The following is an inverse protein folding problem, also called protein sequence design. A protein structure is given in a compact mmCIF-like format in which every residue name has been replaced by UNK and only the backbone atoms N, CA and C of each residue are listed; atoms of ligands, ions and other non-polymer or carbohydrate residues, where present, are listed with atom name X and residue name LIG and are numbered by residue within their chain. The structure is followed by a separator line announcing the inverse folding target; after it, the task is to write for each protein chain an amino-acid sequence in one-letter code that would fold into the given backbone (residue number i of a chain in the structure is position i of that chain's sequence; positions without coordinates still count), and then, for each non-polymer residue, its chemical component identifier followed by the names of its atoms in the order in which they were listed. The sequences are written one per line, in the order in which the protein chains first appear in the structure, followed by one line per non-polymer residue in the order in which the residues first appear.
data_IF_291669173615
#
_entry.id   IF_291669173615
#
_cell.length_a   1.000
_cell.length_b   1.000
_cell.length_c   1.000
_cell.angle_alpha   90.00
_cell.angle_beta   90.00
_cell.angle_gamma   90.00
#
_symmetry.space_group_name_H-M   'P 1'
#
loop_
_entity.id
_entity.type
_entity.pdbx_description
1 polymer ?
#
# COMPACT_ATOMS: atom_id res chain seq x y z
N UNK A 1 -4.98 -12.54 -19.89
CA UNK A 1 -4.81 -13.17 -18.88
C UNK A 1 -3.52 -12.78 -18.08
N UNK A 2 -3.99 -12.68 -16.84
CA UNK A 2 -2.74 -11.81 -16.08
C UNK A 2 -1.44 -12.72 -15.99
N UNK A 3 -0.53 -11.63 -15.95
CA UNK A 3 1.09 -12.45 -16.23
C UNK A 3 1.21 -12.88 -14.85
N UNK A 4 -0.01 -12.76 -13.84
CA UNK A 4 0.04 -13.64 -12.15
C UNK A 4 0.70 -14.90 -12.04
N UNK A 5 0.02 -15.80 -13.25
CA UNK A 5 0.50 -17.27 -13.56
C UNK A 5 1.02 -17.60 -13.86
N UNK A 6 1.82 -17.07 -14.11
CA UNK A 6 3.07 -17.53 -15.75
C UNK A 6 4.63 -17.92 -14.68
N UNK A 7 5.13 -16.81 -13.61
CA UNK A 7 5.88 -16.49 -12.96
C UNK A 7 5.86 -17.24 -11.24
N UNK A 8 6.01 -18.57 -10.62
CA UNK A 8 6.05 -18.80 -9.91
C UNK A 8 7.18 -18.43 -8.49
N UNK A 9 8.13 -18.34 -9.13
CA UNK A 9 9.92 -17.57 -8.14
C UNK A 9 9.36 -16.15 -7.49
N UNK A 10 9.91 -15.97 -6.60
CA UNK A 10 9.97 -14.49 -6.29
C UNK A 10 10.78 -14.13 -6.74
N UNK A 11 12.27 -14.39 -7.52
CA UNK A 11 13.41 -13.93 -8.52
C UNK A 11 13.14 -13.52 -9.42
N UNK A 12 11.97 -14.84 -10.24
CA UNK A 12 10.87 -14.27 -11.31
C UNK A 12 10.52 -13.28 -11.54
N UNK A 13 9.60 -13.32 -10.37
CA UNK A 13 8.68 -12.24 -10.35
C UNK A 13 9.27 -10.50 -10.52
N UNK A 14 10.26 -10.71 -9.35
CA UNK A 14 11.07 -9.44 -8.95
C UNK A 14 11.81 -9.11 -10.71
N UNK A 15 12.03 -10.00 -11.21
CA UNK A 15 12.33 -9.80 -12.94
C UNK A 15 11.62 -9.49 -14.07
N UNK A 16 10.75 -10.65 -14.32
CA UNK A 16 10.46 -10.52 -15.20
C UNK A 16 8.34 -10.08 -15.32
N UNK A 17 7.96 -9.79 -14.19
CA UNK A 17 6.80 -9.42 -13.96
C UNK A 17 6.22 -7.79 -13.81
N UNK A 18 5.47 -7.34 -14.88
CA UNK A 18 5.16 -5.99 -15.37
C UNK A 18 6.10 -5.52 -16.58
N UNK A 19 7.27 -6.27 -16.94
CA UNK A 19 7.96 -5.93 -18.46
C UNK A 19 7.18 -6.17 -19.64
N UNK A 20 7.38 -5.29 -20.29
CA UNK A 20 6.74 -4.99 -21.45
C UNK A 20 7.52 -5.16 -22.57
N UNK A 21 7.24 -6.01 -23.69
CA UNK A 21 8.19 -6.98 -23.93
C UNK A 21 8.32 -5.37 -25.22
N UNK A 22 9.39 -5.19 -26.10
CA UNK A 22 9.81 -4.60 -27.04
C UNK A 22 9.62 -4.86 -28.39
N UNK A 23 8.34 -4.81 -28.54
CA UNK A 23 8.50 -5.58 -29.99
C UNK A 23 8.61 -4.47 -31.71
N UNK A 24 9.19 -3.69 -30.95
CA UNK A 24 9.86 -2.77 -32.39
C UNK A 24 11.16 -3.09 -32.02
N UNK A 25 12.28 -3.35 -31.41
CA UNK A 25 13.49 -3.70 -31.16
C UNK A 25 13.97 -4.48 -30.93
N UNK A 26 13.21 -5.63 -29.74
CA UNK A 26 13.43 -6.84 -29.48
C UNK A 26 13.87 -6.63 -28.09
N UNK A 27 14.26 -5.46 -27.56
CA UNK A 27 14.99 -5.41 -26.17
C UNK A 27 14.66 -6.35 -25.11
N UNK A 28 15.74 -6.72 -24.69
CA UNK A 28 15.51 -7.31 -23.26
C UNK A 28 14.72 -6.80 -21.92
N UNK A 29 14.79 -5.62 -21.98
CA UNK A 29 14.68 -4.52 -20.84
C UNK A 29 13.07 -3.42 -21.25
N UNK A 30 12.50 -3.68 -20.49
CA UNK A 30 11.12 -2.84 -20.38
C UNK A 30 11.38 -1.49 -21.32
N UNK A 31 10.81 -0.75 -22.14
CA UNK A 31 11.11 0.70 -22.55
C UNK A 31 10.83 1.64 -21.41
N UNK A 32 11.66 2.91 -21.13
CA UNK A 32 11.13 4.06 -20.48
C UNK A 32 10.54 4.92 -21.68
N UNK A 33 8.81 4.89 -20.62
CA UNK A 33 8.41 5.76 -21.65
C UNK A 33 8.02 7.30 -20.76
N UNK A 34 8.92 8.97 -21.48
CA UNK A 34 9.05 9.40 -20.64
C UNK A 34 7.70 10.30 -21.00
N UNK A 35 7.40 10.04 -21.83
CA UNK A 35 5.96 10.80 -22.53
C UNK A 35 4.51 11.50 -21.40
N UNK A 36 4.39 12.73 -21.24
CA UNK A 36 3.46 12.93 -20.48
C UNK A 36 2.19 13.28 -21.46
N UNK A 37 2.13 13.32 -22.56
CA UNK A 37 0.48 13.27 -23.29
C UNK A 37 0.62 12.29 -24.16
N UNK A 38 -0.58 11.89 -24.61
CA UNK A 38 -1.12 10.41 -24.91
C UNK A 38 -1.87 10.78 -25.93
N UNK A 39 -1.87 10.51 -26.93
CA UNK A 39 -3.19 10.04 -27.18
C UNK A 39 -4.57 9.67 -27.00
N UNK A 40 -5.76 10.62 -27.52
CA UNK A 40 -6.88 10.09 -26.34
C UNK A 40 -8.20 9.64 -27.20
N UNK A 41 -8.02 10.11 -28.47
CA UNK A 41 -9.08 9.89 -29.56
C UNK A 41 -9.38 8.47 -30.48
N UNK A 42 -10.44 8.11 -29.99
CA UNK A 42 -10.67 6.90 -30.26
C UNK A 42 -9.38 5.53 -29.42
N UNK A 43 -9.61 5.47 -28.13
CA UNK A 43 -8.32 5.05 -27.51
C UNK A 43 -9.23 3.94 -26.44
N UNK A 44 -8.77 2.97 -25.90
CA UNK A 44 -10.00 2.40 -24.92
C UNK A 44 -9.27 2.88 -23.86
N UNK A 45 -8.32 3.38 -23.12
CA UNK A 45 -7.38 3.75 -22.34
C UNK A 45 -7.16 4.93 -22.56
N UNK A 46 -7.95 6.18 -21.38
CA UNK A 46 -7.33 7.59 -21.07
C UNK A 46 -5.83 7.56 -20.64
N UNK A 47 -4.44 7.91 -21.06
CA UNK A 47 -3.38 7.60 -20.09
C UNK A 47 -3.19 8.86 -20.06
N UNK A 48 -2.65 9.51 -18.68
CA UNK A 48 -2.34 10.57 -18.18
C UNK A 48 -1.92 10.39 -16.75
N UNK A 49 -0.78 11.08 -16.60
CA UNK A 49 -0.05 10.68 -15.62
C UNK A 49 -0.42 11.07 -14.22
N UNK A 50 -1.47 11.88 -14.15
CA UNK A 50 -2.10 11.98 -12.57
C UNK A 50 -3.30 10.92 -12.18
N UNK A 51 -3.68 10.39 -13.14
CA UNK A 51 -4.83 9.06 -12.87
C UNK A 51 -3.67 7.58 -12.93
N UNK A 52 -2.59 7.43 -12.72
CA UNK A 52 -1.74 6.74 -12.38
C UNK A 52 -1.68 5.54 -13.49
N UNK A 53 -2.07 6.01 -14.98
CA UNK A 53 -2.27 5.11 -15.92
C UNK A 53 -1.24 5.06 -16.90
N UNK A 54 -0.23 5.75 -16.96
CA UNK A 54 0.99 5.84 -17.53
C UNK A 54 1.57 4.16 -17.67
N UNK A 55 2.83 4.23 -18.92
CA UNK A 55 2.88 2.41 -19.28
C UNK A 55 3.83 2.02 -17.80
N UNK A 56 4.79 3.32 -17.77
CA UNK A 56 5.64 3.01 -16.38
C UNK A 56 5.46 3.13 -15.37
N UNK A 57 3.96 3.58 -14.86
CA UNK A 57 3.60 3.37 -13.75
C UNK A 57 2.43 2.17 -13.71
N UNK A 58 2.23 1.36 -14.40
CA UNK A 58 0.78 0.35 -15.04
C UNK A 58 2.27 -0.81 -14.55
N UNK A 59 3.30 -0.58 -15.14
CA UNK A 59 4.32 -1.95 -14.79
C UNK A 59 4.85 -2.01 -13.50
N UNK A 60 5.09 -0.83 -12.95
CA UNK A 60 5.57 -0.77 -11.46
C UNK A 60 4.45 -1.33 -10.82
N UNK A 61 3.34 -1.10 -10.92
CA UNK A 61 1.93 -1.75 -9.93
C UNK A 61 1.81 -2.97 -10.17
N UNK A 62 2.09 -3.28 -11.53
CA UNK A 62 1.42 -4.91 -11.71
C UNK A 62 3.06 -5.65 -11.35
N UNK A 63 3.99 -5.25 -11.09
CA UNK A 63 5.27 -5.92 -10.23
C UNK A 63 4.83 -5.62 -8.98
N UNK A 64 4.68 -4.90 -8.04
CA UNK A 64 4.18 -4.61 -6.51
C UNK A 64 2.84 -5.64 -6.07
N UNK A 65 1.52 -5.52 -6.80
CA UNK A 65 0.86 -6.50 -6.74
C UNK A 65 0.96 -7.69 -6.86
N UNK A 66 1.72 -8.01 -7.91
CA UNK A 66 2.78 -9.73 -7.89
C UNK A 66 3.30 -10.14 -6.73
N UNK A 67 4.03 -9.02 -6.05
CA UNK A 67 4.96 -9.43 -4.91
C UNK A 67 4.12 -9.27 -3.88
N UNK A 68 2.96 -8.24 -3.83
CA UNK A 68 2.41 -8.85 -2.31
C UNK A 68 1.48 -10.14 -2.57
N UNK A 69 1.12 -10.19 -3.77
CA UNK A 69 0.26 -10.86 -4.28
C UNK A 69 -1.42 -10.59 -4.13
N UNK A 70 -1.34 -9.37 -4.36
CA UNK A 70 -2.76 -8.56 -4.02
C UNK A 70 -3.38 -8.47 -6.06
N UNK A 71 -4.84 -7.69 -5.70
CA UNK A 71 -5.08 -8.09 -7.45
C UNK A 71 -4.26 -6.63 -7.97
N UNK A 72 -4.30 -5.48 -7.08
CA UNK A 72 -3.94 -4.81 -8.07
C UNK A 72 -2.96 -3.49 -7.06
N UNK A 73 -1.96 -2.49 -7.17
CA UNK A 73 -1.42 -1.45 -6.95
C UNK A 73 -1.29 -0.49 -7.79
N UNK A 74 -0.99 0.60 -6.87
CA UNK A 74 -1.17 2.01 -7.19
C UNK A 74 0.70 2.42 -6.60
N UNK A 75 0.89 3.65 -7.64
CA UNK A 75 2.23 4.19 -6.92
C UNK A 75 2.11 5.30 -6.71
N UNK A 76 2.66 6.04 -5.53
CA UNK A 76 3.17 7.13 -5.63
C UNK A 76 4.15 7.94 -5.21
N UNK A 77 4.28 9.29 -4.89
CA UNK A 77 5.69 9.80 -5.13
C UNK A 77 6.18 9.79 -3.61
N UNK A 78 5.29 9.16 -2.40
CA UNK A 78 6.65 9.01 -0.97
C UNK A 78 5.72 7.95 -0.12
N UNK A 79 6.19 7.17 0.39
CA UNK A 79 5.58 6.73 1.13
C UNK A 79 4.47 7.22 2.45
N UNK A 80 4.80 8.66 2.37
CA UNK A 80 3.82 9.17 3.59
C UNK A 80 2.96 9.55 1.99
N UNK A 81 2.68 9.93 1.06
CA UNK A 81 1.83 9.57 0.06
C UNK A 81 0.85 8.62 -0.27
N UNK A 82 1.46 7.90 0.24
CA UNK A 82 0.59 6.26 0.18
C UNK A 82 -0.28 6.15 1.38
N UNK A 83 0.42 7.10 2.62
CA UNK A 83 -0.17 6.39 3.73
C UNK A 83 -1.46 7.54 4.11
N UNK A 84 -1.26 9.08 3.37
CA UNK A 84 -1.92 10.14 3.61
C UNK A 84 -2.94 9.94 2.80
N UNK A 85 -2.72 9.44 1.71
CA UNK A 85 -3.94 9.30 0.48
C UNK A 85 -5.19 8.05 0.41
N UNK A 86 -4.30 7.21 1.26
CA UNK A 86 -5.15 5.46 1.50
C UNK A 86 -5.86 6.04 2.92
N UNK A 87 -5.64 6.78 3.61
CA UNK A 87 -6.42 6.54 5.02
C UNK A 87 -7.45 7.58 4.71
N UNK A 88 -7.25 8.71 3.89
CA UNK A 88 -7.98 9.92 4.04
C UNK A 88 -9.14 9.41 2.57
N UNK A 89 -8.56 8.46 2.12
CA UNK A 89 -10.05 7.84 0.82
C UNK A 89 -10.84 7.10 1.82
N UNK A 90 -10.61 6.44 2.66
CA UNK A 90 -11.56 6.09 3.80
C UNK A 90 -11.91 6.43 4.55
N UNK A 91 -11.62 7.70 5.24
CA UNK A 91 -12.16 8.51 6.62
C UNK A 91 -12.70 9.54 6.06
N UNK A 92 -13.96 9.76 6.80
CA UNK A 92 -14.23 11.07 6.66
C UNK A 92 -14.53 11.41 8.19
N UNK A 93 -14.91 12.85 7.68
CA UNK A 93 -15.27 13.52 8.87
C UNK A 93 -16.30 13.20 9.86
N UNK A 94 -15.93 12.59 11.64
CA UNK A 94 -16.60 11.90 12.48
C UNK A 94 -16.09 10.43 12.16
N UNK A 95 -14.94 9.79 11.45
CA UNK A 95 -15.09 8.64 11.36
C UNK A 95 -13.71 8.19 12.58
N UNK A 96 -13.32 7.08 12.99
CA UNK A 96 -12.67 6.60 14.25
C UNK A 96 -11.28 6.15 13.48
N UNK A 97 -10.24 5.83 13.62
CA UNK A 97 -9.14 5.25 13.59
C UNK A 97 -8.32 4.47 14.72
N UNK A 98 -8.02 3.42 15.01
CA UNK A 98 -7.51 2.77 16.17
C UNK A 98 -6.14 2.31 15.26
N UNK A 99 -4.60 3.24 16.16
CA UNK A 99 -3.47 3.18 15.33
C UNK A 99 -2.50 1.89 16.90
N UNK A 100 -1.56 1.59 15.69
CA UNK A 100 -0.39 1.18 16.62
C UNK A 100 0.07 2.27 17.83
N UNK A 101 0.92 2.23 18.84
CA UNK A 101 1.34 3.68 19.21
C UNK A 101 2.99 3.84 18.98
N UNK A 102 3.28 2.43 18.46
CA UNK A 102 4.26 2.25 17.93
C UNK A 102 4.37 2.09 16.48
N UNK A 103 4.60 3.61 15.53
CA UNK A 103 4.21 3.50 14.03
C UNK A 103 5.52 4.40 13.57
N UNK A 104 5.82 4.58 12.49
CA UNK A 104 6.99 5.65 12.25
C UNK A 104 5.83 7.03 12.33
N UNK A 105 7.14 7.48 12.80
CA UNK A 105 6.94 8.98 13.38
C UNK A 105 6.34 10.03 12.38
N UNK A 106 6.79 9.82 11.16
CA UNK A 106 5.50 10.59 9.88
C UNK A 106 4.29 10.44 9.79
N UNK A 107 3.96 9.32 10.42
CA UNK A 107 2.35 8.69 10.45
C UNK A 107 1.95 8.82 11.29
N UNK A 108 2.65 9.01 12.83
CA UNK A 108 2.05 9.52 14.20
C UNK A 108 1.86 11.33 13.75
N UNK A 109 2.71 12.06 13.13
CA UNK A 109 2.81 13.40 13.03
C UNK A 109 1.89 13.69 11.85
N UNK A 110 0.98 13.42 10.90
CA UNK A 110 0.06 13.23 10.08
C UNK A 110 -1.13 13.28 10.77
N UNK A 111 -1.26 12.08 11.30
CA UNK A 111 -2.40 11.66 12.48
C UNK A 111 -2.65 12.89 13.42
N UNK A 112 -1.46 12.86 14.53
CA UNK A 112 -1.92 14.44 15.52
C UNK A 112 -1.73 15.69 15.19
N UNK A 113 -1.25 15.92 13.53
CA UNK A 113 -1.27 17.40 13.32
C UNK A 113 -2.40 17.44 12.47
N UNK A 114 -2.70 16.87 11.42
CA UNK A 114 -4.14 16.89 10.42
C UNK A 114 -5.36 16.22 10.43
N UNK A 115 -5.64 15.22 11.65
CA UNK A 115 -6.75 14.30 11.24
C UNK A 115 -7.82 15.39 12.60
N UNK A 116 -7.70 16.02 13.22
CA UNK A 116 -8.17 16.81 13.79
C UNK A 116 -8.43 17.99 12.74
N UNK A 117 -8.26 18.63 11.62
CA UNK A 117 -8.05 19.47 11.21
C UNK A 117 -9.65 19.17 10.12
N UNK A 118 -9.23 17.60 9.43
CA UNK A 118 -10.48 17.03 9.18
C UNK A 118 -11.31 16.94 9.56
N UNK A 119 -11.91 16.49 11.13
CA UNK A 119 -12.60 16.03 12.10
C UNK A 119 -12.96 14.41 11.84
N UNK A 120 -11.20 13.64 11.99
CA UNK A 120 -11.36 13.03 11.92
C UNK A 120 -10.78 12.40 13.44
N UNK A 121 -11.31 11.45 13.85
CA UNK A 121 -11.23 10.78 15.42
C UNK A 121 -9.79 9.64 15.40
N UNK A 122 -9.02 9.42 16.53
CA UNK A 122 -8.30 8.89 16.31
C UNK A 122 -7.58 7.87 17.85
N UNK A 123 -7.41 6.91 18.22
CA UNK A 123 -6.63 6.53 19.30
C UNK A 123 -5.41 5.52 18.83
N UNK A 124 -4.05 5.61 19.90
CA UNK A 124 -3.32 4.92 19.93
C UNK A 124 -3.52 3.66 20.97
N UNK A 125 -3.09 2.61 20.56
CA UNK A 125 -3.42 1.52 21.50
C UNK A 125 -2.22 1.75 22.83
N UNK A 126 -2.22 0.72 23.78
CA UNK A 126 -1.46 0.84 24.88
C UNK A 126 -0.69 -0.34 24.76
N UNK A 127 -1.20 -1.22 23.95
CA UNK A 127 -0.06 -2.84 23.81
C UNK A 127 -0.60 -3.05 22.03
N UNK A 128 0.39 -4.14 21.82
CA UNK A 128 0.89 -5.08 20.98
C UNK A 128 -0.24 -6.02 20.66
N UNK A 129 -0.84 -6.39 21.73
CA UNK A 129 -1.74 -7.70 21.92
C UNK A 129 -3.43 -6.93 21.04
N UNK A 130 -4.25 -7.95 20.34
CA UNK A 130 -5.50 -7.81 19.80
C UNK A 130 -6.36 -7.37 21.16
N UNK A 131 -5.89 -7.47 22.13
CA UNK A 131 -7.14 -6.92 22.83
C UNK A 131 -6.67 -5.62 23.29
N UNK A 132 -5.73 -4.88 23.49
CA UNK A 132 -5.54 -3.56 23.31
C UNK A 132 -5.63 -2.51 21.89
N UNK A 133 -6.31 -3.30 21.18
CA UNK A 133 -6.95 -2.95 19.58
C UNK A 133 -8.19 -2.43 20.11
N UNK A 134 -8.78 -3.95 20.28
CA UNK A 134 -10.05 -4.24 20.39
C UNK A 134 -10.61 -3.00 21.70
N UNK A 135 -9.85 -2.99 22.57
CA UNK A 135 -10.76 -1.98 23.61
C UNK A 135 -10.54 -0.42 23.44
N UNK A 136 -10.01 -0.17 22.34
CA UNK A 136 -10.08 1.31 21.18
C UNK A 136 -11.00 1.39 20.20
N UNK A 137 -11.53 0.33 20.13
CA UNK A 137 -12.74 0.39 18.92
C UNK A 137 -14.32 1.29 19.92
N UNK A 138 -14.38 2.05 19.07
CA UNK A 138 -15.64 2.89 19.30
C UNK A 138 -16.67 2.93 18.16
N UNK A 139 -17.78 3.22 18.42
CA UNK A 139 -19.04 3.07 16.84
C UNK A 139 -18.89 3.85 16.26
N UNK A 140 -18.34 4.68 16.34
CA UNK A 140 -17.91 5.65 14.91
C UNK A 140 -16.32 5.07 13.99
N UNK A 141 -15.79 3.79 14.60
CA UNK A 141 -14.70 3.59 14.24
C UNK A 141 -14.94 2.80 12.88
N UNK A 142 -14.08 3.02 11.65
CA UNK A 142 -13.75 2.71 10.57
C UNK A 142 -12.72 1.50 9.99
N UNK A 143 -11.74 1.84 10.80
CA UNK A 143 -10.20 1.31 10.67
C UNK A 143 -9.32 0.83 11.97
N UNK A 144 -8.87 -0.02 11.31
CA UNK A 144 -7.36 -0.18 12.13
C UNK A 144 -6.36 0.10 11.49
N UNK A 145 -5.14 0.19 11.79
CA UNK A 145 -3.84 0.65 11.05
C UNK A 145 -2.35 0.50 12.14
N UNK A 146 -2.18 -1.00 11.42
CA UNK A 146 -0.52 -1.19 12.27
C UNK A 146 0.85 -1.10 11.31
N UNK A 147 2.12 -1.43 11.74
CA UNK A 147 3.87 -0.77 10.92
C UNK A 147 3.75 -2.49 12.07
N UNK A 148 4.34 -3.67 11.46
CA UNK A 148 5.04 -4.59 11.66
C UNK A 148 5.63 -5.39 10.70
N UNK A 149 7.28 -5.19 11.07
CA UNK A 149 8.17 -4.63 12.70
C UNK A 149 7.80 -3.42 12.24
N UNK A 150 7.98 -2.84 13.61
CA UNK A 150 7.61 -1.18 13.83
C UNK A 150 9.39 -0.64 13.68
N UNK A 151 9.05 0.89 13.05
CA UNK A 151 10.56 1.60 12.92
C UNK A 151 10.09 3.04 14.29
N UNK A 152 11.46 2.77 15.12
CA UNK A 152 12.55 1.99 15.23
C UNK A 152 12.82 0.68 15.94
N UNK A 153 12.04 0.20 16.97
CA UNK A 153 11.87 -0.50 17.67
C UNK A 153 11.63 -2.37 17.30
N UNK A 154 11.38 -2.06 16.06
CA UNK A 154 10.95 -3.61 15.60
C UNK A 154 10.14 -4.71 16.31
N UNK A 155 9.00 -4.18 17.03
CA UNK A 155 8.14 -4.44 17.80
C UNK A 155 6.94 -5.17 17.00
N UNK A 156 6.67 -6.49 17.17
CA UNK A 156 5.99 -7.40 16.20
C UNK A 156 4.54 -7.22 16.51
N UNK A 157 2.93 -7.34 15.93
CA UNK A 157 2.39 -7.30 15.85
C UNK A 157 1.47 -8.49 15.15
N UNK A 158 0.29 -9.83 15.80
CA UNK A 158 0.03 -10.31 14.59
C UNK A 158 -0.89 -10.33 14.11
N UNK A 159 -0.92 -10.28 12.89
CA UNK A 159 -1.25 -9.68 11.67
C UNK A 159 -2.56 -10.57 11.31
N UNK A 160 -2.78 -12.08 11.44
CA UNK A 160 -3.71 -12.70 11.58
C UNK A 160 -4.83 -12.16 12.44
N UNK A 161 -4.32 -12.18 13.53
CA UNK A 161 -5.49 -11.77 14.63
C UNK A 161 -5.82 -10.48 14.46
N UNK A 162 -5.30 -9.30 14.28
CA UNK A 162 -5.66 -7.83 13.78
C UNK A 162 -6.53 -8.18 12.51
N UNK A 163 -6.55 -8.72 11.19
CA UNK A 163 -7.09 -9.07 10.55
C UNK A 163 -8.48 -9.63 10.54
N UNK A 164 -8.59 -10.81 11.50
CA UNK A 164 -9.59 -11.17 12.38
C UNK A 164 -10.29 -10.21 12.92
N UNK A 165 -10.02 -9.35 13.99
CA UNK A 165 -10.76 -8.58 14.45
C UNK A 165 -11.59 -7.22 13.07
N UNK A 166 -10.43 -6.72 12.72
CA UNK A 166 -11.37 -6.23 11.50
C UNK A 166 -12.59 -6.14 10.72
N UNK A 167 -12.12 -7.86 10.39
CA UNK A 167 -12.68 -8.10 9.41
C UNK A 167 -14.45 -8.79 10.54
N UNK A 168 -14.38 -8.98 12.06
CA UNK A 168 -15.38 -9.14 12.82
C UNK A 168 -16.18 -8.00 13.32
N UNK A 169 -15.51 -6.80 13.26
CA UNK A 169 -16.13 -5.51 13.38
C UNK A 169 -16.52 -4.54 12.39
N UNK A 170 -16.32 -5.19 10.86
CA UNK A 170 -16.54 -4.63 10.14
C UNK A 170 -15.70 -2.98 9.00
N UNK A 171 -14.37 -3.16 10.20
CA UNK A 171 -13.58 -2.36 9.73
C UNK A 171 -12.42 -2.89 8.73
N UNK A 172 -11.61 -1.54 7.70
CA UNK A 172 -10.91 -1.83 6.97
C UNK A 172 -9.24 -1.50 7.77
N UNK A 173 -8.64 -2.92 7.41
CA UNK A 173 -6.92 -2.97 8.30
C UNK A 173 -6.15 -2.15 7.05
N UNK A 174 -5.49 -1.75 7.95
CA UNK A 174 -3.80 -1.29 7.01
C UNK A 174 -3.03 -1.31 7.53
N UNK A 175 -2.09 -1.99 6.78
CA UNK A 175 -0.37 -2.10 7.06
C UNK A 175 0.32 -1.60 6.48
N UNK A 176 1.49 -0.85 6.99
CA UNK A 176 2.84 -0.45 6.27
C UNK A 176 4.13 -1.44 6.59
N UNK A 177 3.44 -2.14 5.52
CA UNK A 177 4.55 -3.21 5.39
C UNK A 177 6.44 -2.88 4.72
N UNK A 178 6.62 -1.84 5.04
CA UNK A 178 8.13 -1.31 4.43
C UNK A 178 9.14 -2.08 5.12
N UNK A 179 9.23 -2.29 6.11
CA UNK A 179 10.12 -3.03 7.16
C UNK A 179 10.55 -4.38 6.64
N UNK A 180 9.30 -5.34 6.76
CA UNK A 180 9.55 -6.73 6.39
C UNK A 180 9.40 -7.01 4.62
N UNK A 181 8.59 -5.84 4.10
CA UNK A 181 8.72 -6.04 2.82
C UNK A 181 8.14 -7.34 2.06
N UNK A 182 7.38 -7.62 0.77
CA UNK A 182 7.09 -8.73 0.79
C UNK A 182 7.44 -10.55 0.43
N UNK A 183 9.04 -9.59 0.70
CA UNK A 183 9.80 -11.28 0.32
C UNK A 183 9.60 -11.88 1.66
N UNK A 184 9.38 -11.33 3.05
CA UNK A 184 9.26 -11.86 4.48
C UNK A 184 7.93 -12.02 4.67
N UNK A 185 7.40 -10.87 4.61
CA UNK A 185 5.88 -11.26 4.54
C UNK A 185 4.75 -11.09 3.89
N UNK A 186 3.57 -11.07 4.00
CA UNK A 186 2.92 -11.20 2.89
C UNK A 186 1.09 -11.27 3.33
N UNK A 187 1.16 -10.04 4.16
CA UNK A 187 -0.36 -9.60 5.02
C UNK A 187 -1.63 -10.02 4.52
N UNK A 188 -1.53 -9.61 3.05
CA UNK A 188 -3.10 -9.67 1.76
C UNK A 188 -3.18 -11.22 2.65
N UNK A 189 -2.17 -12.04 1.98
CA UNK A 189 -2.58 -13.48 2.90
C UNK A 189 -3.32 -13.77 4.42
N UNK A 190 -2.54 -13.09 4.80
CA UNK A 190 -3.32 -13.31 6.46
C UNK A 190 -4.51 -12.08 6.55
N UNK A 191 -4.78 -11.49 5.76
CA UNK A 191 -6.78 -10.83 5.72
C UNK A 191 -6.56 -9.20 5.62
N UNK A 192 -5.66 -8.67 5.43
CA UNK A 192 -5.52 -7.28 5.50
C UNK A 192 -5.75 -7.00 4.23
N UNK A 193 -6.88 -5.92 4.52
CA UNK A 193 -7.30 -5.02 3.08
C UNK A 193 -6.19 -4.32 2.67
N UNK A 194 -5.58 -3.40 2.92
CA UNK A 194 -4.50 -2.25 2.55
C UNK A 194 -3.27 -2.67 2.90
N UNK A 195 -2.26 -2.65 1.61
CA UNK A 195 -0.80 -2.80 2.31
C UNK A 195 0.02 -1.52 1.73
N UNK A 196 0.81 -0.91 3.01
CA UNK A 196 1.12 0.45 2.45
C UNK A 196 2.73 0.10 2.05
N UNK A 197 3.42 0.70 1.47
CA UNK A 197 4.86 0.93 1.28
C UNK A 197 5.41 2.37 1.21
N UNK A 198 6.58 2.39 1.99
CA UNK A 198 7.84 3.57 1.35
C UNK A 198 8.17 3.19 0.58
N UNK A 199 8.43 2.84 -0.69
CA UNK A 199 8.67 2.23 -1.72
C UNK A 199 10.74 2.96 -1.78
N UNK A 200 10.57 4.14 -1.31
CA UNK A 200 11.91 4.71 -0.72
C UNK A 200 12.84 3.87 -0.55
N UNK A 201 12.75 3.02 0.50
CA UNK A 201 13.52 1.59 1.13
C UNK A 201 13.63 0.78 0.37
N UNK A 202 13.05 -0.32 0.67
CA UNK A 202 13.67 -1.79 0.35
C UNK A 202 13.42 -1.90 -1.43
N UNK A 203 12.04 -1.24 -2.04
CA UNK A 203 12.08 -1.30 -2.93
C UNK A 203 12.43 -0.65 -3.81
N UNK A 204 13.31 0.72 -3.44
CA UNK A 204 14.35 1.62 -3.97
C UNK A 204 15.73 0.95 -3.76
N UNK A 205 15.97 0.45 -2.64
CA UNK A 205 17.14 -0.35 -2.53
C UNK A 205 18.12 0.31 -2.13
N UNK A 206 18.34 1.71 -2.97
CA UNK A 206 19.72 2.41 -3.02
C UNK A 206 19.52 3.70 -2.18
N UNK A 207 19.00 3.93 -1.60
CA UNK A 207 18.80 5.32 -0.87
C UNK A 207 19.10 6.63 -2.03
N UNK A 208 18.34 6.29 -3.40
CA UNK A 208 18.38 7.57 -4.63
C UNK A 208 16.90 7.45 -5.37
N UNK A 209 16.00 6.97 -4.14
CA UNK A 209 14.50 7.27 -4.89
C UNK A 209 13.41 7.84 -3.90
N UNK A 210 12.51 8.17 -4.29
CA UNK A 210 11.50 8.69 -3.01
C UNK A 210 9.96 8.09 -3.76
N UNK A 211 9.80 7.49 -3.35
CA UNK A 211 8.27 6.56 -3.82
C UNK A 211 7.80 6.15 -2.78
N UNK A 212 6.27 5.91 -3.31
CA UNK A 212 5.70 5.37 -1.95
C UNK A 212 4.30 4.18 -3.20
N UNK A 213 4.43 2.96 -2.63
CA UNK A 213 2.59 2.36 -2.83
C UNK A 213 1.73 1.80 -2.11
N UNK A 214 0.56 1.24 -2.66
CA UNK A 214 -0.07 1.00 -2.08
C UNK A 214 -0.42 0.09 -2.84
N UNK A 215 -0.85 -1.54 -2.36
CA UNK A 215 -1.48 -2.84 -2.69
C UNK A 215 -2.71 -3.32 -1.78
N UNK A 216 -3.77 -3.83 -2.70
CA UNK A 216 -5.47 -3.92 -2.22
C UNK A 216 -5.57 -4.94 -3.37
N UNK A 217 -6.97 -5.61 -2.64
CA UNK A 217 -7.47 -6.73 -3.36
C UNK A 217 -8.19 -5.52 -4.65
N UNK A 218 -8.60 -5.16 -4.59
CA UNK A 218 -9.01 -3.86 -5.89
C UNK A 218 -9.05 -2.28 -5.49
N UNK A 219 -8.34 -1.43 -6.03
CA UNK A 219 -7.92 -0.25 -5.88
C UNK A 219 -9.42 0.82 -7.37
N UNK A 220 -10.55 -0.03 -7.43
CA UNK A 220 -11.14 0.45 -7.96
C UNK A 220 -12.20 1.49 -7.13
N UNK A 221 -12.13 1.19 -6.00
CA UNK A 221 -12.91 1.76 -4.70
C UNK A 221 -12.48 3.16 -3.95
N UNK A 222 -11.21 3.13 -4.35
CA UNK A 222 -9.85 4.54 -3.93
C UNK A 222 -9.73 5.64 -4.24
#
# INVERSE_FOLDING_TARGET
MSDKNIYKGVNTICTHVGQVKDEQFGGSVSPIYPGTSYEYIDKEIDRYPRYSSTPNQEFLAKKISALEETEDAIILGSGMAAISTSLLAFLNSGDHIVLQNDIYGGTRNLVEAQFKRYGIQYSFTDGLDVQSFEKEIKPNTKAIYIETPSNPLLKLVDIQKIADLSKSKNLISFIDNTFATPLIQKPYNLGIDIILHSATKYFGGHSDICAGAVAALSLIHI
#
